data_IF_605874219668
#
_entry.id   IF_605874219668
#
_cell.length_a   1.000
_cell.length_b   1.000
_cell.length_c   1.000
_cell.angle_alpha   90.00
_cell.angle_beta   90.00
_cell.angle_gamma   90.00
#
_symmetry.space_group_name_H-M   'P 1'
#
loop_
_entity.id
_entity.type
_entity.pdbx_description
1 polymer ?
#
# COMPACT_ATOMS: atom_id res chain seq x y z
N UNK A 1 -9.05 -13.20 -20.11
CA UNK A 1 -8.36 -11.82 -20.27
C UNK A 1 -9.05 -11.24 -18.80
N UNK A 2 -9.85 -12.09 -17.70
CA UNK A 2 -10.23 -11.34 -16.76
C UNK A 2 -9.69 -10.64 -15.37
N UNK A 3 -7.86 -11.39 -15.58
CA UNK A 3 -7.34 -11.07 -14.26
C UNK A 3 -6.36 -9.60 -14.47
N UNK A 4 -6.32 -9.50 -15.69
CA UNK A 4 -4.68 -8.70 -16.04
C UNK A 4 -5.33 -7.25 -15.75
N UNK A 5 -6.57 -7.27 -16.78
CA UNK A 5 -7.22 -5.82 -16.55
C UNK A 5 -7.58 -5.09 -14.99
N UNK A 6 -8.13 -6.08 -14.08
CA UNK A 6 -8.46 -5.71 -12.97
C UNK A 6 -7.83 -5.64 -12.16
N UNK A 7 -5.98 -6.20 -12.08
CA UNK A 7 -5.01 -5.49 -11.34
C UNK A 7 -4.63 -4.52 -12.33
N UNK A 8 -4.58 -4.18 -13.31
CA UNK A 8 -4.13 -2.93 -13.89
C UNK A 8 -5.23 -1.67 -13.27
N UNK A 9 -6.48 -1.51 -13.15
CA UNK A 9 -7.36 -0.78 -12.47
C UNK A 9 -6.77 -0.40 -11.04
N UNK A 10 -6.46 -1.75 -10.62
CA UNK A 10 -6.26 -1.71 -8.70
C UNK A 10 -4.78 -0.45 -8.82
N UNK A 11 -4.12 -0.60 -9.80
CA UNK A 11 -2.82 -0.39 -9.58
C UNK A 11 -2.69 1.50 -9.91
N UNK A 12 -3.67 1.39 -10.86
CA UNK A 12 -4.26 3.17 -11.08
C UNK A 12 -4.54 3.56 -10.32
N UNK A 13 -5.36 3.05 -9.14
CA UNK A 13 -5.86 3.43 -8.45
C UNK A 13 -5.22 3.95 -6.89
N UNK A 14 -4.41 2.97 -6.90
CA UNK A 14 -2.91 3.32 -5.87
C UNK A 14 -2.30 4.11 -6.27
N UNK A 15 -1.53 4.42 -7.46
CA UNK A 15 -1.13 5.50 -8.03
C UNK A 15 -1.80 6.99 -7.80
N UNK A 16 -2.89 6.75 -7.73
CA UNK A 16 -3.63 8.21 -7.72
C UNK A 16 -3.62 8.68 -5.79
N UNK A 17 -3.46 7.38 -4.96
CA UNK A 17 -3.08 8.21 -3.43
C UNK A 17 -1.45 7.84 -3.23
N UNK A 18 -0.68 7.57 -3.74
CA UNK A 18 0.39 7.52 -3.72
C UNK A 18 0.99 9.33 -4.78
N UNK A 19 0.13 9.56 -5.66
CA UNK A 19 0.54 11.11 -6.50
C UNK A 19 -0.11 12.02 -5.09
N UNK A 20 -1.23 11.94 -3.96
CA UNK A 20 -1.29 12.64 -2.65
C UNK A 20 -0.44 12.57 -2.04
N UNK A 21 0.44 11.47 -1.59
CA UNK A 21 1.67 11.41 -0.67
C UNK A 21 2.78 12.37 -0.86
N UNK A 22 3.63 11.98 -2.44
CA UNK A 22 4.44 12.27 -3.39
C UNK A 22 3.68 14.33 -2.71
N UNK A 23 2.82 14.41 -3.44
CA UNK A 23 2.53 15.97 -3.23
C UNK A 23 2.82 16.41 -1.79
N UNK A 24 2.34 16.06 -1.05
CA UNK A 24 2.81 16.43 0.71
C UNK A 24 3.59 16.19 1.13
N UNK A 25 4.76 15.01 0.65
CA UNK A 25 6.22 15.24 0.94
C UNK A 25 6.72 16.72 -0.06
N UNK A 26 6.73 15.91 -1.39
CA UNK A 26 7.52 17.73 -2.55
C UNK A 26 6.82 18.73 -2.01
N UNK A 27 5.55 18.79 -2.25
CA UNK A 27 5.03 20.47 -2.44
C UNK A 27 4.31 20.94 -1.46
N UNK A 28 3.99 20.38 -0.07
CA UNK A 28 3.65 20.68 1.00
C UNK A 28 4.97 20.57 2.39
N UNK A 29 5.85 19.90 2.11
CA UNK A 29 7.41 19.82 2.81
C UNK A 29 6.77 18.99 3.98
N UNK A 30 6.07 18.12 3.90
CA UNK A 30 5.64 17.39 5.32
C UNK A 30 7.03 15.88 5.28
N UNK A 31 7.14 15.68 6.41
CA UNK A 31 7.98 14.52 6.91
C UNK A 31 7.70 13.42 6.07
N UNK A 32 8.67 12.50 5.46
CA UNK A 32 8.19 11.54 4.81
C UNK A 32 7.81 10.39 5.96
N UNK A 33 8.26 10.24 6.85
CA UNK A 33 7.76 9.35 7.85
C UNK A 33 6.54 9.52 8.61
N UNK A 34 5.98 10.59 8.53
CA UNK A 34 4.67 11.39 8.65
C UNK A 34 3.62 11.21 7.86
N UNK A 35 4.22 11.35 6.52
CA UNK A 35 3.35 11.14 5.32
C UNK A 35 2.85 9.41 5.06
N UNK A 36 4.11 8.71 5.50
CA UNK A 36 3.85 7.50 5.48
C UNK A 36 3.00 7.11 6.49
N UNK A 37 3.23 7.19 7.70
CA UNK A 37 1.90 7.15 8.79
C UNK A 37 0.72 6.95 8.50
N UNK A 38 0.65 8.44 7.69
CA UNK A 38 -0.89 9.11 7.73
C UNK A 38 -1.50 8.15 6.45
N UNK A 39 -0.20 7.68 6.19
CA UNK A 39 -1.06 7.09 4.69
C UNK A 39 -1.95 5.50 5.02
N UNK A 40 -0.73 4.42 6.14
CA UNK A 40 -0.99 3.42 6.92
C UNK A 40 -2.54 3.81 7.70
N UNK A 41 -2.53 4.93 8.04
CA UNK A 41 -3.89 4.99 9.05
C UNK A 41 -5.07 5.33 8.19
N UNK A 42 -4.93 6.28 7.00
CA UNK A 42 -6.15 6.22 6.37
C UNK A 42 -6.35 4.98 5.83
N UNK A 43 -6.09 4.05 5.40
CA UNK A 43 -5.79 2.73 4.67
C UNK A 43 -6.67 1.93 5.73
N UNK A 44 -6.00 2.07 6.84
CA UNK A 44 -6.47 1.25 8.40
C UNK A 44 -8.31 1.78 8.01
N UNK A 45 -8.33 3.14 8.40
CA UNK A 45 -9.95 3.68 8.41
C UNK A 45 -10.62 3.43 7.24
N UNK A 46 -10.42 3.08 6.24
CA UNK A 46 -11.36 2.82 4.81
C UNK A 46 -11.37 1.48 5.05
N UNK A 47 -10.62 0.56 4.96
CA UNK A 47 -10.66 -1.52 4.89
C UNK A 47 -12.09 -1.16 6.25
N UNK A 48 -11.42 -0.55 7.59
CA UNK A 48 -12.56 -0.49 8.69
C UNK A 48 -14.05 -0.28 8.22
N UNK A 49 -14.06 0.77 7.42
CA UNK A 49 -14.99 1.29 6.95
C UNK A 49 -15.92 0.29 5.85
N UNK A 50 -15.37 -0.24 4.98
CA UNK A 50 -15.28 -1.03 3.76
C UNK A 50 -16.09 -2.47 4.62
N UNK A 51 -15.46 -2.96 5.74
CA UNK A 51 -15.93 -4.25 6.68
C UNK A 51 -17.46 -3.44 7.57
N UNK A 52 -17.54 -2.43 7.92
CA UNK A 52 -18.47 -1.77 8.28
C UNK A 52 -19.79 -1.99 7.65
N UNK A 53 -19.59 -1.68 6.13
CA UNK A 53 -20.47 -1.21 5.31
C UNK A 53 -20.95 -2.47 4.82
N UNK A 54 -20.09 -3.81 4.47
CA UNK A 54 -20.42 -5.09 3.87
C UNK A 54 -21.00 -5.56 5.44
N UNK A 55 -20.65 -5.49 6.73
CA UNK A 55 -20.81 -6.75 7.51
C UNK A 55 -22.46 -6.39 8.14
N UNK A 56 -22.77 -7.50 8.70
CA UNK A 56 -23.95 -7.60 9.08
C UNK A 56 -23.94 -7.77 11.01
N UNK A 57 -23.10 -7.95 11.47
CA UNK A 57 -22.28 -7.94 12.80
C UNK A 57 -20.92 -7.59 12.69
N UNK A 58 -20.78 -6.35 12.94
CA UNK A 58 -19.20 -5.79 12.93
C UNK A 58 -18.24 -6.14 13.61
N UNK A 59 -19.16 -6.67 14.73
CA UNK A 59 -18.66 -7.31 16.07
C UNK A 59 -17.96 -8.58 16.41
N UNK A 60 -18.85 -9.43 15.55
CA UNK A 60 -18.80 -10.58 15.05
C UNK A 60 -17.12 -10.69 14.35
N UNK A 61 -17.34 -10.12 13.27
CA UNK A 61 -16.41 -10.28 11.86
C UNK A 61 -15.39 -9.34 12.08
N UNK A 62 -15.26 -8.67 13.10
CA UNK A 62 -13.94 -7.68 13.62
C UNK A 62 -12.61 -8.25 13.54
N UNK A 63 -12.34 -9.68 14.13
CA UNK A 63 -11.06 -10.25 13.94
C UNK A 63 -10.88 -10.75 12.68
N UNK A 64 -11.74 -11.21 12.30
CA UNK A 64 -11.84 -12.04 10.91
C UNK A 64 -11.18 -11.01 9.50
N UNK A 65 -11.81 -9.59 9.69
CA UNK A 65 -11.19 -8.22 8.97
C UNK A 65 -10.28 -8.14 9.48
N UNK A 66 -9.76 -7.84 10.21
CA UNK A 66 -8.39 -7.73 11.29
C UNK A 66 -6.84 -8.42 10.73
N UNK A 67 -7.53 -9.76 10.82
CA UNK A 67 -6.91 -10.89 9.60
C UNK A 67 -6.51 -10.66 8.62
N UNK A 68 -7.45 -10.24 7.66
CA UNK A 68 -7.41 -10.66 6.24
C UNK A 68 -6.98 -9.47 5.53
N UNK A 69 -7.36 -7.68 6.01
CA UNK A 69 -6.41 -6.71 5.94
C UNK A 69 -4.72 -6.46 6.35
N UNK A 70 -4.25 -7.27 7.44
CA UNK A 70 -3.30 -7.81 7.61
C UNK A 70 -2.30 -8.03 6.65
N UNK A 71 -2.75 -9.69 6.67
CA UNK A 71 -1.64 -10.77 6.34
C UNK A 71 -1.89 -9.39 3.94
N UNK A 72 -3.04 -9.19 3.94
CA UNK A 72 -3.11 -8.49 2.59
C UNK A 72 -2.08 -7.62 2.44
N UNK A 73 -2.24 -6.95 3.53
CA UNK A 73 -1.12 -6.01 3.88
C UNK A 73 0.74 -5.90 3.96
N UNK A 74 0.65 -7.20 4.36
CA UNK A 74 1.74 -7.99 4.49
C UNK A 74 2.80 -8.32 3.38
N UNK A 75 1.92 -9.08 2.65
CA UNK A 75 2.14 -9.75 1.36
C UNK A 75 2.35 -8.71 0.40
N UNK A 76 1.61 -7.47 0.51
CA UNK A 76 1.79 -6.15 -0.65
C UNK A 76 3.17 -5.33 -0.67
N UNK A 77 3.13 -5.79 1.34
CA UNK A 77 4.46 -4.51 1.56
C UNK A 77 5.82 -5.93 1.42
N UNK A 78 5.71 -7.15 1.24
CA UNK A 78 6.80 -7.91 1.16
C UNK A 78 7.21 -7.50 -0.66
N UNK A 79 6.34 -7.55 -1.05
CA UNK A 79 6.43 -8.36 -2.79
C UNK A 79 7.06 -6.39 -2.64
N UNK A 80 6.59 -5.41 -2.42
CA UNK A 80 7.22 -4.33 -3.00
C UNK A 80 8.89 -3.76 -1.86
N UNK A 81 9.04 -5.06 -0.96
CA UNK A 81 10.56 -4.69 -0.53
C UNK A 81 11.53 -5.45 -1.18
N UNK A 82 10.78 -6.70 -1.55
CA UNK A 82 11.78 -7.70 -2.53
C UNK A 82 11.78 -6.80 -3.87
N UNK A 83 11.34 -5.66 -4.50
CA UNK A 83 11.39 -5.25 -5.76
C UNK A 83 12.45 -4.13 -5.27
N UNK A 84 12.72 -3.47 -4.04
CA UNK A 84 13.31 -2.30 -3.98
C UNK A 84 14.72 -2.90 -3.74
N UNK A 85 14.80 -4.47 -2.77
CA UNK A 85 16.17 -5.05 -3.23
C UNK A 85 16.53 -5.21 -4.69
N UNK A 86 16.13 -5.75 -5.20
CA UNK A 86 16.50 -6.24 -6.54
C UNK A 86 17.13 -4.81 -7.26
N UNK A 87 16.09 -4.33 -6.84
CA UNK A 87 16.95 -2.51 -7.68
C UNK A 87 18.00 -2.22 -7.22
N UNK A 88 18.17 -2.72 -6.11
CA UNK A 88 19.24 -2.23 -5.38
C UNK A 88 20.60 -2.63 -5.39
N UNK A 89 20.42 -3.88 -5.44
CA UNK A 89 21.54 -4.76 -6.06
C UNK A 89 21.89 -4.84 -7.31
N UNK A 90 20.79 -4.38 -8.68
CA UNK A 90 20.83 -3.87 -9.65
C UNK A 90 22.03 -2.76 -9.83
N UNK A 91 21.77 -1.59 -9.06
CA UNK A 91 22.07 -0.35 -9.05
C UNK A 91 23.68 -0.69 -8.35
N UNK A 92 23.84 -1.46 -7.56
CA UNK A 92 25.31 -1.54 -7.00
C UNK A 92 26.04 -2.07 -8.11
N UNK A 93 25.87 -3.57 -8.67
CA UNK A 93 26.62 -4.42 -9.92
C UNK A 93 26.93 -3.32 -11.12
N UNK A 94 25.57 -2.24 -11.43
CA UNK A 94 26.71 -1.16 -12.26
C UNK A 94 27.27 -0.50 -11.65
N UNK A 95 27.56 0.07 -10.73
CA UNK A 95 28.63 0.85 -10.51
C UNK A 95 29.95 0.19 -10.20
N UNK A 96 29.95 -0.71 -9.82
CA UNK A 96 31.35 -1.82 -9.64
C UNK A 96 31.35 -2.23 -10.77
N UNK A 97 31.09 -1.66 -12.17
CA UNK A 97 31.62 -2.04 -13.32
C UNK A 97 32.11 -1.65 -14.55
N UNK A 98 32.13 -0.25 -13.55
CA UNK A 98 32.90 0.96 -14.08
C UNK A 98 34.23 1.10 -13.60
#
# INVERSE_FOLDING_TARGET
MTNKESAANLFKMADEFIDVANRLVTSENKELEDVGAALRYAAARFSAHETAYKSKDLAAERNDALAWFSNQYSEMLEENLDQHIESFETLNNKTESH
#
